data_IF_292125345565
#
_entry.id   IF_292125345565
#
_cell.length_a   1.000
_cell.length_b   1.000
_cell.length_c   1.000
_cell.angle_alpha   90.00
_cell.angle_beta   90.00
_cell.angle_gamma   90.00
#
_symmetry.space_group_name_H-M   'P 1'
#
loop_
_entity.id
_entity.type
_entity.pdbx_description
1 polymer ?
#
# COMPACT_ATOMS: atom_id res chain seq x y z
N UNK A 1 -17.42 1.99 3.95
CA UNK A 1 -16.10 0.74 4.10
C UNK A 1 -15.84 0.05 2.56
N UNK A 2 -14.52 0.55 2.05
CA UNK A 2 -14.42 -0.18 0.72
C UNK A 2 -13.09 -1.22 1.11
N UNK A 3 -13.78 -2.19 1.27
CA UNK A 3 -12.69 -3.75 1.41
C UNK A 3 -12.00 -3.82 0.16
N UNK A 4 -11.13 -3.43 -0.30
CA UNK A 4 -10.40 -3.93 -1.54
C UNK A 4 -9.79 -4.96 -0.91
N UNK A 5 -9.66 -6.18 -1.79
CA UNK A 5 -8.77 -7.75 -1.40
C UNK A 5 -8.09 -7.40 -3.24
N UNK A 6 -7.13 -7.17 -3.05
CA UNK A 6 -5.80 -7.60 -4.44
C UNK A 6 -4.99 -8.82 -4.03
N UNK A 7 -5.48 -9.81 -4.27
CA UNK A 7 -4.25 -10.93 -4.61
C UNK A 7 -4.25 -11.20 -6.35
N UNK A 8 -2.38 -11.06 -6.08
CA UNK A 8 -1.92 -11.36 -7.15
C UNK A 8 -0.60 -12.17 -7.28
N UNK A 9 0.11 -12.53 -8.24
CA UNK A 9 1.35 -13.75 -8.22
C UNK A 9 2.73 -12.71 -8.65
N UNK A 10 3.58 -12.49 -8.03
CA UNK A 10 4.57 -12.26 -8.33
C UNK A 10 5.66 -13.69 -8.37
N UNK A 11 6.87 -13.52 -9.30
CA UNK A 11 7.74 -14.00 -9.25
C UNK A 11 8.12 -14.76 -7.80
N UNK A 12 8.17 -13.84 -6.69
CA UNK A 12 8.75 -14.20 -5.19
C UNK A 12 7.53 -14.72 -4.63
N UNK A 13 6.34 -15.32 -5.06
CA UNK A 13 5.39 -15.48 -4.50
C UNK A 13 3.23 -14.97 -4.83
N UNK A 14 2.70 -15.06 -3.73
CA UNK A 14 1.67 -14.46 -4.03
C UNK A 14 1.26 -13.08 -2.84
N UNK A 15 1.09 -12.52 -3.08
CA UNK A 15 0.68 -11.28 -2.16
C UNK A 15 -0.88 -10.73 -2.07
N UNK A 16 -1.34 -10.52 -0.95
CA UNK A 16 -2.52 -10.18 -0.68
C UNK A 16 -2.76 -8.62 -0.24
N UNK A 17 -3.35 -7.76 -0.66
CA UNK A 17 -3.36 -6.15 -0.02
C UNK A 17 -4.96 -6.17 0.76
N UNK A 18 -5.21 -5.91 1.39
CA UNK A 18 -6.57 -5.06 1.87
C UNK A 18 -6.46 -3.94 2.33
N UNK A 19 -7.19 -3.13 2.41
CA UNK A 19 -7.24 -1.78 2.88
C UNK A 19 -8.59 -1.38 3.72
N UNK A 20 -8.41 -1.19 4.44
CA UNK A 20 -9.75 -1.01 5.74
C UNK A 20 -9.97 0.02 6.62
N UNK A 21 -10.51 1.23 7.42
CA UNK A 21 -10.92 1.81 7.67
C UNK A 21 -9.44 2.80 8.05
N UNK A 22 -8.10 2.70 8.93
CA UNK A 22 -7.33 3.08 9.27
C UNK A 22 -5.78 2.40 8.78
N UNK A 23 -6.21 1.23 8.62
CA UNK A 23 -4.99 0.47 8.24
C UNK A 23 -5.11 -0.37 6.63
N UNK A 24 -3.39 -0.44 6.13
CA UNK A 24 -3.23 -1.41 5.27
C UNK A 24 -2.64 -2.95 5.57
N UNK A 25 -3.44 -4.03 5.56
CA UNK A 25 -3.16 -5.35 5.54
C UNK A 25 -2.64 -5.83 4.33
N UNK A 26 -0.92 -6.22 4.52
CA UNK A 26 -0.44 -6.94 3.49
C UNK A 26 0.18 -8.87 3.91
N UNK A 27 -0.61 -9.05 2.90
CA UNK A 27 -0.03 -10.63 3.22
C UNK A 27 1.33 -11.06 1.78
N UNK A 28 2.27 -11.02 2.40
CA UNK A 28 3.33 -11.48 1.64
C UNK A 28 4.28 -12.35 1.95
N UNK A 29 4.24 -13.98 2.25
CA UNK A 29 5.15 -14.70 3.14
C UNK A 29 4.34 -14.59 4.32
N UNK A 30 4.47 -13.41 4.80
CA UNK A 30 4.38 -12.75 6.42
C UNK A 30 2.83 -12.26 6.24
N UNK A 31 2.18 -11.95 6.76
CA UNK A 31 0.93 -11.00 7.31
C UNK A 31 1.62 -9.69 8.20
N UNK A 32 1.66 -8.29 7.45
CA UNK A 32 2.19 -7.41 7.93
C UNK A 32 0.76 -6.54 8.22
N UNK A 33 0.39 -5.42 9.14
CA UNK A 33 -0.32 -4.33 9.36
C UNK A 33 0.01 -3.47 9.47
N UNK A 34 -0.25 -1.91 8.45
CA UNK A 34 0.31 -0.86 8.51
C UNK A 34 -1.07 -0.18 8.86
N UNK A 35 -0.61 0.80 10.05
CA UNK A 35 -1.72 1.68 10.68
C UNK A 35 -1.03 3.19 9.96
N UNK A 36 -2.98 3.41 9.40
CA UNK A 36 -2.23 5.27 8.95
C UNK A 36 -1.73 6.33 10.26
N UNK A 37 -1.75 5.81 11.37
CA UNK A 37 -1.12 6.68 12.45
C UNK A 37 0.53 6.80 12.81
N UNK A 38 0.98 5.36 12.08
CA UNK A 38 2.13 4.66 12.47
C UNK A 38 2.81 5.22 10.86
N UNK A 39 1.78 6.20 10.10
CA UNK A 39 2.93 6.21 8.50
C UNK A 39 3.44 7.48 8.96
N UNK A 40 4.64 8.00 8.55
CA UNK A 40 4.98 9.32 8.63
C UNK A 40 4.28 9.72 6.48
N UNK A 41 4.85 8.48 5.54
CA UNK A 41 3.88 9.07 4.15
C UNK A 41 3.84 7.70 3.07
N UNK A 42 3.15 8.27 2.14
CA UNK A 42 3.48 7.07 0.86
C UNK A 42 3.93 7.40 0.24
N UNK A 43 5.51 6.63 -0.44
CA UNK A 43 6.16 7.21 -1.76
C UNK A 43 5.69 6.28 -2.83
N UNK A 44 5.69 6.55 -4.24
CA UNK A 44 5.81 5.82 -5.77
C UNK A 44 6.79 6.26 -6.40
N UNK A 45 7.27 5.68 -6.39
CA UNK A 45 8.54 5.52 -7.41
C UNK A 45 8.81 3.81 -7.96
N UNK A 46 8.89 3.81 -9.56
CA UNK A 46 9.32 2.69 -10.47
C UNK A 46 8.81 1.71 -9.99
N UNK A 47 6.96 1.81 -9.91
CA UNK A 47 5.95 1.01 -10.17
C UNK A 47 6.17 0.27 -8.47
N UNK A 48 6.56 0.15 -7.28
CA UNK A 48 6.48 0.38 -6.04
C UNK A 48 6.26 1.95 -5.64
N UNK A 49 5.19 0.91 -4.18
CA UNK A 49 4.46 1.84 -3.55
C UNK A 49 5.36 1.22 -1.96
N UNK A 50 5.87 2.25 -1.61
CA UNK A 50 6.14 2.54 -0.37
C UNK A 50 5.23 2.89 0.98
N UNK A 51 5.25 2.23 1.49
CA UNK A 51 4.45 2.63 3.11
C UNK A 51 5.43 2.99 4.61
N UNK A 52 5.98 4.33 4.56
CA UNK A 52 6.92 4.65 5.37
C UNK A 52 6.66 5.44 6.62
N UNK A 53 7.20 4.20 7.65
CA UNK A 53 6.37 4.67 9.00
C UNK A 53 7.06 6.00 9.62
N UNK A 54 6.97 5.95 10.71
CA UNK A 54 7.53 6.92 11.62
C UNK A 54 9.37 6.82 12.20
N UNK A 55 8.94 5.62 12.46
CA UNK A 55 10.34 4.55 13.36
C UNK A 55 11.43 4.70 11.64
N UNK A 56 11.01 4.94 10.13
CA UNK A 56 12.19 4.75 9.18
C UNK A 56 11.88 3.69 8.76
N UNK A 57 11.01 2.28 9.34
CA UNK A 57 10.75 1.09 8.68
C UNK A 57 10.11 1.71 7.70
N UNK A 58 9.76 0.87 6.33
CA UNK A 58 9.36 1.21 5.38
C UNK A 58 8.37 -0.51 4.72
N UNK A 59 7.07 -0.74 4.18
CA UNK A 59 6.73 -1.93 3.44
C UNK A 59 6.54 -1.16 2.52
N UNK A 60 6.90 -2.23 2.05
CA UNK A 60 7.21 -1.95 0.07
C UNK A 60 5.89 -3.09 -0.54
N UNK A 61 5.26 -2.84 -1.45
CA UNK A 61 4.42 -3.25 -2.17
C UNK A 61 4.16 -2.87 -3.90
N UNK A 62 4.65 -4.06 -4.30
CA UNK A 62 4.88 -4.42 -5.78
C UNK A 62 3.57 -3.40 -6.36
N UNK A 63 3.38 -2.43 -7.30
CA UNK A 63 2.96 -2.46 -8.34
C UNK A 63 2.19 -2.76 -9.57
N UNK A 64 3.90 -3.07 -10.17
CA UNK A 64 4.60 -3.08 -11.34
C UNK A 64 3.50 -4.21 -12.35
N UNK A 65 3.21 -5.28 -10.84
CA UNK A 65 2.61 -6.54 -11.95
C UNK A 65 0.98 -6.58 -11.26
N UNK A 66 1.19 -5.69 -10.71
CA UNK A 66 -0.68 -5.34 -10.57
C UNK A 66 -1.55 -5.49 -11.59
N UNK A 67 -2.65 -6.52 -12.09
CA UNK A 67 -3.53 -6.19 -13.35
C UNK A 67 -4.55 -4.71 -12.92
N UNK A 68 -4.55 -4.61 -12.18
CA UNK A 68 -5.84 -3.57 -11.61
C UNK A 68 -4.53 -1.94 -10.66
N UNK A 69 -3.68 -2.13 -11.63
CA UNK A 69 -2.79 -1.04 -10.72
C UNK A 69 -3.29 0.54 -10.37
N UNK A 70 -4.08 0.75 -11.47
CA UNK A 70 -4.68 1.93 -11.05
C UNK A 70 -6.10 2.32 -10.10
N UNK A 71 -6.87 1.30 -10.40
CA UNK A 71 -7.92 1.12 -9.64
C UNK A 71 -7.35 1.27 -7.87
N UNK A 72 -6.35 0.79 -7.70
CA UNK A 72 -5.37 0.21 -6.63
C UNK A 72 -4.22 1.46 -6.36
N UNK A 73 -4.22 2.32 -7.12
CA UNK A 73 -3.67 3.55 -6.78
C UNK A 73 -4.77 4.56 -6.78
N UNK A 74 -5.64 4.65 -7.22
CA UNK A 74 -6.81 5.54 -7.05
C UNK A 74 -7.02 5.35 -5.06
N UNK A 75 -7.75 4.00 -4.82
CA UNK A 75 -7.63 3.69 -3.86
C UNK A 75 -6.94 4.15 -2.54
N UNK A 76 -5.74 3.94 -2.68
CA UNK A 76 -4.89 4.27 -1.56
C UNK A 76 -4.68 5.71 -1.96
N UNK A 77 -4.63 6.87 -2.65
CA UNK A 77 -4.84 7.76 -2.43
C UNK A 77 -5.91 8.41 -2.00
N UNK A 78 -6.81 7.94 -2.27
CA UNK A 78 -7.92 7.90 -1.37
C UNK A 78 -8.28 7.32 0.18
N UNK A 79 -7.95 6.37 0.12
CA UNK A 79 -7.28 6.32 2.22
C UNK A 79 -6.03 6.95 2.56
N UNK A 80 -5.24 7.37 1.64
CA UNK A 80 -3.98 8.22 2.50
C UNK A 80 -5.03 9.85 2.89
N UNK A 81 -5.45 10.42 2.15
CA UNK A 81 -6.70 11.36 1.97
C UNK A 81 -7.34 11.49 3.09
N UNK A 82 -7.99 10.63 3.47
CA UNK A 82 -8.81 10.04 4.63
C UNK A 82 -8.58 10.24 5.63
N UNK A 83 -7.19 9.20 5.93
CA UNK A 83 -6.54 9.56 7.04
C UNK A 83 -5.20 10.35 7.09
N UNK A 84 -5.32 11.54 6.43
CA UNK A 84 -4.28 12.90 6.61
C UNK A 84 -2.74 11.89 6.20
N UNK A 85 -2.71 11.15 5.47
CA UNK A 85 -1.18 10.68 5.12
C UNK A 85 -0.66 11.42 3.75
N UNK A 86 0.37 11.98 3.78
CA UNK A 86 1.19 12.91 3.10
C UNK A 86 1.66 11.23 1.81
N UNK A 87 1.14 11.78 0.39
CA UNK A 87 1.17 10.80 -0.15
C UNK A 87 2.54 11.86 -1.04
N UNK A 88 3.65 11.35 -1.56
CA UNK A 88 5.00 11.73 -2.02
C UNK A 88 4.66 11.15 -3.50
N UNK A 89 5.05 11.45 -4.77
CA UNK A 89 5.15 11.08 -6.15
C UNK A 89 6.38 11.91 -6.73
N UNK A 90 7.32 10.65 -7.35
CA UNK A 90 8.23 11.27 -8.00
C UNK A 90 7.51 12.02 -9.19
N UNK A 91 8.33 13.06 -9.56
CA UNK A 91 7.86 13.98 -10.41
C UNK A 91 8.24 12.93 -12.09
#
# INVERSE_FOLDING_TARGET
MELINLCYKLAAGAMSIGIDGREITVLSGKLERVYAIDLKQVHYRHGLLYLVKQNGKTVTIRMDMMRRKEAFDACVRKWAAANRVEVVSEP
#
